data_IF_723726882310
#
_entry.id   IF_723726882310
#
_cell.length_a   1.000
_cell.length_b   1.000
_cell.length_c   1.000
_cell.angle_alpha   90.00
_cell.angle_beta   90.00
_cell.angle_gamma   90.00
#
_symmetry.space_group_name_H-M   'P 1'
#
loop_
_entity.id
_entity.type
_entity.pdbx_description
1 polymer ?
#
# COMPACT_ATOMS: atom_id res chain seq x y z
N UNK A 1 -13.43 -31.15 -22.22
CA UNK A 1 -14.73 -31.88 -21.19
C UNK A 1 -14.27 -31.31 -19.82
N UNK A 2 -15.10 -30.62 -19.20
CA UNK A 2 -15.29 -30.62 -18.11
C UNK A 2 -14.86 -29.45 -16.76
N UNK A 3 -14.75 -28.89 -15.94
CA UNK A 3 -16.03 -28.40 -15.25
C UNK A 3 -16.23 -26.87 -15.27
N UNK A 4 -18.05 -26.28 -15.15
CA UNK A 4 -18.75 -26.11 -14.09
C UNK A 4 -18.32 -25.04 -13.28
N UNK A 5 -18.94 -23.54 -14.45
CA UNK A 5 -20.30 -22.86 -13.61
C UNK A 5 -19.82 -22.78 -12.24
N UNK A 6 -19.47 -21.30 -12.06
CA UNK A 6 -19.75 -20.60 -10.63
C UNK A 6 -20.91 -19.32 -11.15
N UNK A 7 -22.03 -19.55 -10.21
CA UNK A 7 -23.63 -19.06 -10.24
C UNK A 7 -23.72 -17.89 -10.37
N UNK A 8 -24.79 -17.41 -11.07
CA UNK A 8 -25.19 -15.99 -11.24
C UNK A 8 -25.48 -15.61 -9.01
N UNK A 9 -25.12 -14.41 -9.12
CA UNK A 9 -25.28 -13.76 -7.50
C UNK A 9 -25.40 -12.27 -7.56
N UNK A 10 -26.85 -12.15 -7.66
CA UNK A 10 -27.00 -10.26 -7.89
C UNK A 10 -26.54 -9.87 -6.71
N UNK A 11 -25.45 -9.33 -6.76
CA UNK A 11 -24.76 -8.39 -4.94
C UNK A 11 -24.54 -7.38 -6.06
N UNK A 12 -25.36 -5.84 -6.26
CA UNK A 12 -24.88 -4.83 -6.91
C UNK A 12 -23.66 -4.05 -5.78
N UNK A 13 -22.43 -4.41 -6.07
CA UNK A 13 -20.98 -4.16 -5.65
C UNK A 13 -20.87 -2.47 -6.19
N UNK A 14 -21.37 -1.50 -6.24
CA UNK A 14 -21.05 -0.64 -7.26
C UNK A 14 -19.42 -0.44 -6.92
N UNK A 15 -18.88 -1.22 -7.85
CA UNK A 15 -17.43 -1.12 -8.24
C UNK A 15 -17.31 0.42 -9.00
N UNK A 16 -17.25 1.23 -7.88
CA UNK A 16 -16.80 2.42 -8.27
C UNK A 16 -15.56 2.83 -9.13
N UNK A 17 -15.26 3.07 -10.31
CA UNK A 17 -14.27 3.09 -10.84
C UNK A 17 -13.06 4.45 -10.48
N UNK A 18 -11.99 3.72 -10.43
CA UNK A 18 -10.88 4.17 -10.82
C UNK A 18 -9.81 5.38 -9.63
N UNK A 19 -9.25 5.06 -9.25
CA UNK A 19 -8.07 5.92 -8.93
C UNK A 19 -7.05 4.82 -9.41
N UNK A 20 -5.91 4.78 -10.16
CA UNK A 20 -4.71 4.37 -10.92
C UNK A 20 -3.54 4.53 -10.02
N UNK A 21 -3.80 4.23 -8.77
CA UNK A 21 -3.37 3.77 -7.26
C UNK A 21 -2.69 2.80 -7.38
N UNK A 22 -1.10 2.16 -7.32
CA UNK A 22 -0.92 0.81 -6.82
C UNK A 22 -0.82 1.02 -5.51
N UNK A 23 -1.48 -0.50 -5.39
CA UNK A 23 -1.30 -0.81 -3.96
C UNK A 23 -0.84 -1.90 -3.75
N UNK A 24 -0.56 -2.48 -2.33
CA UNK A 24 0.52 -3.58 -2.09
C UNK A 24 -0.07 -3.51 -0.16
N UNK A 25 0.44 -5.62 -0.08
CA UNK A 25 0.53 -5.20 1.07
C UNK A 25 1.60 -6.07 1.70
N UNK A 26 2.05 -5.73 2.72
CA UNK A 26 3.22 -6.09 3.54
C UNK A 26 3.30 -6.57 4.44
N UNK A 27 3.91 -7.11 5.58
CA UNK A 27 4.00 -7.97 7.04
C UNK A 27 5.31 -7.71 7.43
N UNK A 28 5.48 -6.63 8.35
CA UNK A 28 6.32 -5.81 8.37
C UNK A 28 6.60 -6.14 10.89
N UNK A 29 6.07 -7.12 11.23
CA UNK A 29 5.53 -7.83 12.82
C UNK A 29 6.58 -7.53 13.78
N UNK A 30 6.18 -7.31 14.89
CA UNK A 30 7.24 -7.21 15.75
C UNK A 30 6.28 -7.10 17.21
N UNK A 31 7.12 -5.93 18.28
CA UNK A 31 6.43 -5.67 19.24
C UNK A 31 6.08 -3.89 19.29
N UNK A 32 6.58 -3.07 17.71
CA UNK A 32 6.25 -2.11 17.25
C UNK A 32 6.38 -2.03 15.72
N UNK A 33 5.71 -1.75 14.77
CA UNK A 33 5.72 -2.00 13.52
C UNK A 33 7.39 -1.82 12.86
N UNK A 34 7.66 -2.59 12.17
CA UNK A 34 9.21 -2.45 11.70
C UNK A 34 8.89 -1.25 10.60
N UNK A 35 9.34 -0.07 11.02
CA UNK A 35 9.09 1.25 10.10
C UNK A 35 10.65 0.96 8.81
N UNK A 36 11.12 0.72 9.38
CA UNK A 36 12.64 0.55 8.50
C UNK A 36 12.54 -0.81 7.33
N UNK A 37 11.71 -1.93 7.81
CA UNK A 37 11.09 -3.05 6.55
C UNK A 37 10.34 -2.39 6.18
N UNK A 38 9.82 -1.67 6.78
CA UNK A 38 7.90 -1.50 5.85
C UNK A 38 8.54 -0.52 4.72
N UNK A 39 9.51 1.06 5.20
CA UNK A 39 10.14 1.57 3.78
C UNK A 39 10.53 0.81 2.64
N UNK A 40 11.90 -0.10 3.04
CA UNK A 40 12.17 -0.89 2.07
C UNK A 40 11.51 -1.69 1.52
N UNK A 41 9.97 -2.21 2.12
CA UNK A 41 8.89 -3.31 1.16
C UNK A 41 8.73 -2.01 0.35
N UNK A 42 8.09 -1.32 0.97
CA UNK A 42 7.21 -0.49 0.15
C UNK A 42 7.82 0.59 -0.94
N UNK A 43 9.28 0.84 -0.78
CA UNK A 43 9.84 1.60 -2.04
C UNK A 43 10.14 -0.06 -3.23
N UNK A 44 10.74 -0.89 -2.56
CA UNK A 44 10.47 -2.22 -3.74
C UNK A 44 9.33 -2.44 -4.01
N UNK A 45 8.30 -2.85 -3.75
CA UNK A 45 7.04 -3.22 -4.24
C UNK A 45 7.00 -1.75 -5.34
N UNK A 46 6.92 -0.53 -5.10
CA UNK A 46 6.54 0.68 -5.55
C UNK A 46 7.56 0.62 -6.55
N UNK A 47 8.93 0.76 -7.13
CA UNK A 47 9.66 0.28 -8.03
C UNK A 47 8.93 -0.74 -9.08
N UNK A 48 8.78 -2.17 -8.39
CA UNK A 48 8.42 -3.29 -9.30
C UNK A 48 7.18 -3.28 -10.09
N UNK A 49 6.32 -2.56 -9.14
CA UNK A 49 5.30 -2.26 -9.48
C UNK A 49 4.49 -1.31 -10.53
N UNK A 50 5.43 -0.11 -10.55
CA UNK A 50 5.47 0.86 -11.31
C UNK A 50 6.29 1.18 -12.46
N UNK A 51 7.07 -0.06 -12.86
CA UNK A 51 8.44 0.06 -13.14
C UNK A 51 9.33 1.17 -13.69
N UNK A 52 9.89 1.75 -12.28
CA UNK A 52 10.62 3.01 -11.82
C UNK A 52 11.42 2.21 -12.33
N UNK A 53 12.42 3.79 -12.80
CA UNK A 53 14.16 2.99 -13.20
C UNK A 53 14.76 3.48 -11.91
N UNK A 54 14.43 3.78 -11.23
CA UNK A 54 15.39 3.79 -9.75
C UNK A 54 14.43 3.38 -8.54
N UNK A 55 14.90 2.82 -7.83
CA UNK A 55 14.08 2.68 -5.97
C UNK A 55 13.87 3.91 -5.36
N UNK A 56 12.90 4.39 -4.58
CA UNK A 56 12.38 5.40 -4.21
C UNK A 56 12.85 5.40 -3.22
N UNK A 57 13.13 6.63 -2.43
CA UNK A 57 13.08 6.51 -1.19
C UNK A 57 12.03 6.83 -0.46
N UNK A 58 11.49 5.80 0.49
CA UNK A 58 10.55 6.05 1.36
C UNK A 58 10.51 6.05 2.98
N UNK A 59 9.91 7.40 3.54
CA UNK A 59 9.84 7.72 4.48
C UNK A 59 8.89 7.87 5.22
N UNK A 60 8.84 7.09 6.36
CA UNK A 60 7.82 6.36 7.12
C UNK A 60 7.72 7.37 8.81
N UNK A 61 6.57 8.29 9.17
CA UNK A 61 6.58 8.28 10.73
C UNK A 61 7.40 6.95 11.64
N UNK A 62 8.49 7.62 12.40
CA UNK A 62 8.77 6.48 13.38
C UNK A 62 8.56 7.43 14.66
N UNK A 63 7.87 6.97 15.80
CA UNK A 63 7.65 5.44 15.52
C UNK A 63 5.84 5.35 15.63
N UNK A 64 5.61 4.24 14.55
CA UNK A 64 4.17 4.19 14.33
C UNK A 64 3.42 3.02 15.55
N UNK A 65 2.70 3.35 15.90
CA UNK A 65 2.01 2.43 17.06
C UNK A 65 1.40 0.91 16.32
N UNK A 66 1.36 0.01 16.56
CA UNK A 66 0.55 -1.64 16.08
C UNK A 66 -0.74 -0.72 16.31
N UNK A 67 -1.63 -0.15 15.67
CA UNK A 67 -3.06 -0.26 16.00
C UNK A 67 -4.18 -0.78 14.91
N UNK A 68 -4.29 -1.84 14.50
CA UNK A 68 -5.90 -2.15 13.80
C UNK A 68 -6.28 -1.26 13.30
N UNK A 69 -6.27 -1.15 12.00
CA UNK A 69 -7.14 0.17 11.47
C UNK A 69 -6.37 1.66 11.50
N UNK A 70 -5.66 1.87 11.77
CA UNK A 70 -4.75 3.22 11.60
C UNK A 70 -4.00 3.21 10.41
N UNK A 71 -3.92 4.44 10.21
CA UNK A 71 -4.20 5.08 9.04
C UNK A 71 -2.95 6.04 9.30
N UNK A 72 -1.73 5.97 8.17
CA UNK A 72 -0.42 7.03 8.56
C UNK A 72 -0.01 7.02 6.69
N UNK A 73 0.66 8.41 6.84
CA UNK A 73 1.10 8.64 5.93
C UNK A 73 2.76 8.19 5.65
N UNK A 74 2.88 8.04 4.69
CA UNK A 74 4.91 7.47 4.35
C UNK A 74 5.07 8.95 2.83
N UNK A 75 6.00 9.36 2.44
CA UNK A 75 6.42 9.88 1.85
C UNK A 75 7.46 9.33 0.33
N UNK A 76 7.07 9.21 -0.66
CA UNK A 76 8.22 8.44 -1.46
C UNK A 76 9.01 9.46 -2.45
N UNK A 77 10.27 9.15 -2.42
CA UNK A 77 10.80 10.64 -3.32
C UNK A 77 12.05 9.88 -4.16
N UNK A 78 11.54 10.22 -5.51
CA UNK A 78 12.12 9.34 -6.78
C UNK A 78 12.99 10.61 -7.74
N UNK A 79 13.97 10.91 -8.27
CA UNK A 79 14.25 11.84 -9.37
C UNK A 79 13.54 13.49 -8.81
N UNK A 80 13.46 13.48 -7.51
CA UNK A 80 13.08 14.94 -7.11
C UNK A 80 11.39 15.11 -7.10
N UNK A 81 10.46 14.36 -7.97
CA UNK A 81 8.99 14.27 -7.47
C UNK A 81 8.94 13.34 -5.86
N UNK A 82 7.89 13.96 -5.38
CA UNK A 82 7.49 12.95 -3.64
C UNK A 82 5.88 12.74 -4.43
N UNK A 83 5.88 11.54 -3.84
CA UNK A 83 4.42 10.51 -4.23
C UNK A 83 4.42 10.55 -2.50
N UNK A 84 2.73 10.50 -2.01
CA UNK A 84 2.11 10.13 -0.82
C UNK A 84 1.71 9.34 -0.95
N UNK A 85 1.82 7.83 -0.03
CA UNK A 85 1.67 6.68 0.26
C UNK A 85 0.66 6.28 1.59
N UNK A 86 -0.41 6.09 1.00
CA UNK A 86 -1.30 5.97 2.47
C UNK A 86 -1.22 4.55 3.00
N UNK A 87 -0.57 4.07 3.98
CA UNK A 87 -0.81 2.77 4.58
C UNK A 87 -1.77 2.95 5.82
N UNK A 88 -2.76 1.64 5.96
CA UNK A 88 -3.24 1.27 6.18
C UNK A 88 -2.86 -0.23 7.33
N UNK A 89 -2.92 -0.17 8.27
CA UNK A 89 -2.62 -1.56 9.04
C UNK A 89 -3.70 -1.99 9.26
N UNK A 90 -4.07 -3.44 8.96
CA UNK A 90 -4.82 -4.47 8.94
C UNK A 90 -5.11 -5.46 9.51
N UNK A 91 -4.30 -5.24 10.93
CA UNK A 91 -4.25 -5.99 12.09
C UNK A 91 -3.27 -5.50 12.92
N UNK A 92 -3.20 -6.41 14.07
CA UNK A 92 -2.07 -5.97 15.36
C UNK A 92 -0.82 -6.72 14.88
N UNK A 93 -0.55 -7.64 13.95
CA UNK A 93 0.37 -8.11 14.20
C UNK A 93 1.68 -7.45 13.06
N UNK A 94 1.58 -6.23 12.18
CA UNK A 94 1.76 -5.40 11.46
C UNK A 94 1.96 -5.75 10.12
N UNK A 95 0.50 -6.54 9.62
CA UNK A 95 -0.02 -6.17 8.12
C UNK A 95 -0.37 -5.24 7.40
N UNK A 96 0.17 -4.48 6.91
CA UNK A 96 -0.81 -3.16 6.21
C UNK A 96 -0.67 -3.30 4.31
N UNK A 97 -2.00 -2.47 4.33
CA UNK A 97 -2.09 -2.09 2.79
C UNK A 97 -1.63 -0.74 2.77
N UNK A 98 -0.88 -0.63 1.88
CA UNK A 98 -0.34 0.65 1.23
C UNK A 98 -1.02 0.66 -0.62
N UNK A 99 -0.95 2.15 -0.45
CA UNK A 99 -1.65 2.72 -1.82
C UNK A 99 -0.97 4.29 -2.23
N UNK A 100 -0.43 4.16 -3.40
CA UNK A 100 0.12 5.69 -3.81
C UNK A 100 -1.49 6.68 -3.82
N UNK A 101 -1.18 7.95 -3.15
CA UNK A 101 -2.00 8.84 -3.52
C UNK A 101 -1.29 9.84 -4.40
N UNK A 102 -1.76 10.50 -5.68
CA UNK A 102 -1.25 11.16 -6.47
C UNK A 102 -1.01 12.48 -5.86
N UNK A 103 -0.15 13.26 -5.27
CA UNK A 103 -0.20 14.25 -4.61
C UNK A 103 -0.98 15.68 -5.43
N UNK A 104 -1.41 15.01 -6.32
CA UNK A 104 -1.88 16.11 -7.43
C UNK A 104 -3.17 15.87 -8.08
N UNK A 105 -4.81 15.77 -7.25
CA UNK A 105 -5.58 16.04 -8.22
C UNK A 105 -6.06 17.30 -7.92
N UNK A 106 -6.05 18.15 -8.68
CA UNK A 106 -7.01 19.57 -8.11
C UNK A 106 -8.42 19.41 -8.57
#
# INVERSE_FOLDING_TARGET
MRSSLIALGAGAILVTTALSGCSGSVSVGGSNLDIDKLETTVATEMQTQLNLSGTPTVTCPDPVPIEQGNVFTCSAELDGDSIDVEVTQTDDQGNVTWKTVDAGAP
#
